data_IF_965972837734
#
_entry.id   IF_965972837734
#
_cell.length_a   1.000
_cell.length_b   1.000
_cell.length_c   1.000
_cell.angle_alpha   90.00
_cell.angle_beta   90.00
_cell.angle_gamma   90.00
#
_symmetry.space_group_name_H-M   'P 1'
#
loop_
_entity.id
_entity.type
_entity.pdbx_description
1 polymer ?
#
# COMPACT_ATOMS: atom_id res chain seq x y z
N UNK A 1 -17.78 -10.40 -4.60
CA UNK A 1 -17.78 -8.82 -4.85
C UNK A 1 -16.39 -8.38 -5.14
N UNK A 2 -15.91 -7.23 -5.58
CA UNK A 2 -14.81 -6.47 -6.01
C UNK A 2 -14.87 -5.21 -5.82
N UNK A 3 -13.68 -4.85 -4.66
CA UNK A 3 -13.73 -3.28 -4.31
C UNK A 3 -12.52 -2.75 -4.57
N UNK A 4 -11.56 -2.12 -4.89
CA UNK A 4 -10.52 -0.72 -5.50
C UNK A 4 -10.56 -0.16 -3.93
N UNK A 5 -9.59 0.44 -3.46
CA UNK A 5 -9.30 1.59 -2.26
C UNK A 5 -8.60 2.04 -3.20
N UNK A 6 -8.88 3.73 -2.84
CA UNK A 6 -7.76 4.72 -3.23
C UNK A 6 -7.35 5.31 -2.27
N UNK A 7 -5.47 5.29 -1.89
CA UNK A 7 -5.42 5.73 -0.90
C UNK A 7 -4.37 6.59 -1.01
N UNK A 8 -3.83 7.64 -0.32
CA UNK A 8 -2.91 8.64 -0.47
C UNK A 8 -2.20 8.57 1.04
N UNK A 9 -0.55 8.00 0.61
CA UNK A 9 0.16 8.66 2.19
C UNK A 9 0.83 9.64 2.63
N UNK A 10 1.32 9.75 3.57
CA UNK A 10 1.49 11.28 3.70
C UNK A 10 3.04 10.83 3.16
N UNK A 11 3.79 12.20 2.58
CA UNK A 11 5.48 12.23 1.88
C UNK A 11 6.23 12.08 2.74
N UNK A 12 6.18 12.30 4.10
CA UNK A 12 7.46 12.22 5.17
C UNK A 12 7.32 10.97 5.24
N UNK A 13 6.40 9.63 5.35
CA UNK A 13 6.29 8.42 5.94
C UNK A 13 6.87 7.51 4.47
N UNK A 14 6.59 8.33 3.32
CA UNK A 14 6.56 7.65 2.00
C UNK A 14 8.79 7.66 1.79
N UNK A 15 8.54 8.86 1.86
CA UNK A 15 10.49 9.36 1.36
C UNK A 15 10.72 8.76 2.83
N UNK A 16 10.48 8.28 3.80
CA UNK A 16 11.36 7.57 5.28
C UNK A 16 11.54 5.76 4.48
N UNK A 17 10.29 5.76 4.61
CA UNK A 17 9.98 3.94 3.97
C UNK A 17 10.65 3.76 2.79
N UNK A 18 11.04 4.36 1.88
CA UNK A 18 11.51 3.95 0.97
C UNK A 18 13.38 4.90 0.33
N UNK A 19 13.71 5.55 1.68
CA UNK A 19 14.93 5.78 2.00
C UNK A 19 15.63 4.38 2.39
N UNK A 20 15.16 3.53 2.95
CA UNK A 20 15.47 2.31 3.15
C UNK A 20 15.98 1.55 1.91
N UNK A 21 17.53 1.03 2.43
CA UNK A 21 17.97 0.05 0.92
C UNK A 21 16.94 -0.99 0.37
N UNK A 22 17.24 -1.18 -0.84
CA UNK A 22 16.44 -1.96 -1.81
C UNK A 22 14.98 -1.85 -2.02
N UNK A 23 13.90 -1.29 -0.99
CA UNK A 23 12.74 -1.41 -1.55
C UNK A 23 12.27 -0.99 -2.59
N UNK A 24 12.97 0.26 -3.19
CA UNK A 24 12.55 0.70 -4.83
C UNK A 24 13.10 -0.35 -5.83
N UNK A 25 14.08 -1.62 -5.34
CA UNK A 25 14.47 -2.35 -6.83
C UNK A 25 13.59 -3.80 -6.23
N UNK A 26 12.28 -3.78 -5.44
CA UNK A 26 11.96 -4.80 -5.63
C UNK A 26 10.66 -4.88 -6.09
N UNK A 27 9.71 -6.29 -6.75
CA UNK A 27 9.14 -6.17 -8.03
C UNK A 27 7.52 -5.35 -6.88
N UNK A 28 7.07 -5.08 -7.77
CA UNK A 28 5.29 -4.38 -7.43
C UNK A 28 4.74 -5.15 -6.25
N UNK A 29 4.93 -6.19 -5.96
CA UNK A 29 3.60 -6.61 -5.08
C UNK A 29 4.51 -6.70 -3.55
N UNK A 30 6.01 -6.87 -3.82
CA UNK A 30 6.67 -6.80 -2.37
C UNK A 30 7.22 -5.19 -2.37
N UNK A 31 7.17 -4.33 -2.79
CA UNK A 31 6.64 -2.85 -2.55
C UNK A 31 5.60 -2.60 -2.10
N UNK A 32 4.33 -3.11 -2.62
CA UNK A 32 3.13 -2.98 -2.19
C UNK A 32 3.44 -3.57 -0.66
N UNK A 33 3.59 -4.70 -0.56
CA UNK A 33 3.20 -5.23 0.86
C UNK A 33 3.93 -4.60 1.50
N UNK A 34 5.41 -4.13 1.71
CA UNK A 34 5.99 -3.49 2.68
C UNK A 34 5.52 -2.59 3.10
N UNK A 35 4.49 -1.46 2.10
CA UNK A 35 3.87 -0.31 2.31
C UNK A 35 2.96 -0.74 3.32
N UNK A 36 2.52 -1.35 3.33
CA UNK A 36 1.12 -2.11 3.71
C UNK A 36 1.48 -2.72 5.34
N UNK A 37 2.61 -3.60 5.21
CA UNK A 37 2.57 -3.71 6.53
C UNK A 37 3.34 -3.01 7.58
N UNK A 38 3.46 -1.74 6.96
CA UNK A 38 3.96 -0.44 7.86
C UNK A 38 2.69 -0.28 8.61
N UNK A 39 1.61 -0.56 8.15
CA UNK A 39 0.48 0.07 8.82
C UNK A 39 0.18 1.32 9.42
N UNK A 40 0.69 2.23 8.22
CA UNK A 40 0.69 3.44 8.65
C UNK A 40 -0.35 4.30 7.79
N UNK A 41 -1.61 5.08 8.82
CA UNK A 41 -2.73 5.61 8.38
C UNK A 41 -3.74 4.22 8.70
N UNK A 42 -4.97 4.85 8.08
CA UNK A 42 -6.47 4.13 7.87
C UNK A 42 -6.41 3.18 7.31
N UNK A 43 -5.59 3.58 5.83
CA UNK A 43 -5.57 2.59 4.46
C UNK A 43 -5.92 0.97 4.26
N UNK A 44 -5.59 0.10 5.75
CA UNK A 44 -5.33 -1.16 5.63
C UNK A 44 -6.89 -2.17 6.29
N UNK A 45 -7.60 -0.68 7.50
CA UNK A 45 -8.23 -1.21 8.15
C UNK A 45 -9.86 -2.02 7.41
N UNK A 46 -10.21 -0.86 6.74
CA UNK A 46 -11.07 -1.40 5.39
C UNK A 46 -11.46 -2.13 4.34
N UNK A 47 -10.11 -2.35 4.08
CA UNK A 47 -10.01 -3.32 2.79
C UNK A 47 -9.52 -4.84 3.33
N UNK A 48 -8.87 -4.61 4.54
CA UNK A 48 -9.15 -6.14 5.46
C UNK A 48 -10.32 -6.59 6.21
N UNK A 49 -10.64 -5.67 6.49
CA UNK A 49 -12.45 -6.27 6.89
C UNK A 49 -13.17 -6.74 5.85
N UNK A 50 -13.13 -6.08 4.80
CA UNK A 50 -14.15 -6.25 3.48
C UNK A 50 -13.36 -7.95 2.92
N UNK A 51 -12.40 -7.79 3.12
CA UNK A 51 -11.40 -9.27 2.87
C UNK A 51 -12.28 -10.38 3.37
N UNK A 52 -12.04 -10.54 4.71
CA UNK A 52 -12.57 -11.21 5.72
C UNK A 52 -13.53 -11.49 5.45
N UNK A 53 -14.88 -10.89 4.85
CA UNK A 53 -16.05 -10.94 4.54
C UNK A 53 -16.44 -11.87 2.89
N UNK A 54 -15.06 -12.12 2.45
CA UNK A 54 -14.93 -12.91 1.08
C UNK A 54 -14.90 -11.70 -0.04
N UNK A 55 -14.55 -10.73 0.42
CA UNK A 55 -14.80 -9.55 -0.59
C UNK A 55 -13.28 -10.01 -1.33
N UNK A 56 -13.05 -9.45 -2.84
CA UNK A 56 -11.71 -8.96 -3.48
C UNK A 56 -11.48 -7.93 -3.38
N UNK A 57 -9.98 -7.57 -2.26
CA UNK A 57 -9.84 -6.05 -2.28
C UNK A 57 -8.84 -6.22 -2.53
N UNK A 58 -8.35 -4.44 -3.09
CA UNK A 58 -6.96 -3.94 -3.22
C UNK A 58 -7.07 -2.41 -3.26
N UNK A 59 -5.79 -2.04 -2.42
CA UNK A 59 -4.90 -0.68 -1.98
C UNK A 59 -4.28 -0.04 -3.06
N UNK A 60 -5.01 1.00 -3.73
CA UNK A 60 -3.99 1.21 -4.62
C UNK A 60 -3.17 2.90 -4.15
N UNK A 61 -1.99 3.05 -4.23
CA UNK A 61 -1.51 4.30 -3.30
C UNK A 61 -1.16 5.18 -4.93
N UNK A 62 -2.19 6.32 -4.85
CA UNK A 62 -2.14 7.00 -5.86
C UNK A 62 -0.99 8.05 -6.11
N UNK A 63 -0.46 8.55 -4.59
CA UNK A 63 0.60 9.67 -4.34
C UNK A 63 1.90 8.62 -4.69
N UNK A 64 2.07 6.79 -4.76
CA UNK A 64 3.17 6.28 -4.49
C UNK A 64 4.12 6.23 -5.77
N UNK A 65 5.09 7.41 -6.52
CA UNK A 65 5.76 7.20 -7.69
C UNK A 65 6.36 6.27 -7.65
N UNK A 66 7.44 5.54 -6.61
CA UNK A 66 8.08 4.50 -6.96
C UNK A 66 7.77 3.16 -6.96
N UNK A 67 5.96 3.43 -6.01
CA UNK A 67 5.09 1.80 -6.99
C UNK A 67 4.67 1.56 -8.18
N UNK A 68 4.54 2.82 -8.76
CA UNK A 68 3.95 3.45 -9.93
C UNK A 68 5.02 2.65 -11.31
N UNK A 69 6.35 3.18 -10.94
CA UNK A 69 7.43 3.04 -12.24
C UNK A 69 7.88 1.85 -12.91
#
# INVERSE_FOLDING_TARGET
MKCLFLNVYYDSFMRSHYAKNDIALLPYMEQWQSVQDAMFGDADIYSRALAKQGWQTHDLITNCAPLQA
#
